data_IF_879307558953
#
_entry.id   IF_879307558953
#
_cell.length_a   1.000
_cell.length_b   1.000
_cell.length_c   1.000
_cell.angle_alpha   90.00
_cell.angle_beta   90.00
_cell.angle_gamma   90.00
#
_symmetry.space_group_name_H-M   'P 1'
#
loop_
_entity.id
_entity.type
_entity.pdbx_description
1 polymer ?
#
# COMPACT_ATOMS: atom_id res chain seq x y z
N UNK A 1 -7.92 -1.87 19.63
CA UNK A 1 -6.33 -1.64 18.32
C UNK A 1 -7.22 -2.76 17.11
N UNK A 2 -6.96 -2.39 15.93
CA UNK A 2 -7.54 -3.70 15.43
C UNK A 2 -6.30 -4.72 15.06
N UNK A 3 -6.82 -6.14 14.83
CA UNK A 3 -5.71 -7.29 14.53
C UNK A 3 -5.08 -7.04 13.66
N UNK A 4 -5.13 -6.58 12.57
CA UNK A 4 -4.29 -5.95 11.74
C UNK A 4 -3.41 -5.29 11.93
N UNK A 5 -3.94 -4.15 12.74
CA UNK A 5 -2.66 -3.03 13.50
C UNK A 5 -1.77 -3.88 14.29
N UNK A 6 -2.29 -4.73 15.33
CA UNK A 6 -1.80 -5.42 16.19
C UNK A 6 -0.65 -6.41 15.49
N UNK A 7 -0.69 -7.24 14.29
CA UNK A 7 -0.22 -7.75 13.49
C UNK A 7 1.06 -7.22 12.75
N UNK A 8 0.80 -6.12 12.36
CA UNK A 8 1.96 -5.18 11.84
C UNK A 8 2.88 -4.31 12.67
N UNK A 9 2.11 -4.14 14.22
CA UNK A 9 2.83 -4.38 15.01
C UNK A 9 4.37 -4.77 15.54
N UNK A 10 3.92 -5.85 15.55
CA UNK A 10 5.26 -7.23 15.72
C UNK A 10 5.75 -6.96 14.35
N UNK A 11 6.06 -7.62 13.40
CA UNK A 11 6.19 -7.90 11.80
C UNK A 11 7.07 -6.41 11.31
N UNK A 12 6.54 -5.20 11.88
CA UNK A 12 7.66 -4.26 11.15
C UNK A 12 9.22 -3.52 11.76
N UNK A 13 8.89 -4.13 13.06
CA UNK A 13 10.28 -4.15 13.50
C UNK A 13 11.25 -5.15 12.99
N UNK A 14 10.78 -6.62 12.68
CA UNK A 14 11.46 -7.91 12.14
C UNK A 14 11.76 -7.29 10.84
N UNK A 15 11.14 -7.08 10.51
CA UNK A 15 11.26 -6.34 8.82
C UNK A 15 12.60 -5.09 8.92
N UNK A 16 12.41 -4.17 9.53
CA UNK A 16 13.11 -3.07 9.42
C UNK A 16 14.55 -3.37 9.97
N UNK A 17 14.59 -4.44 10.77
CA UNK A 17 15.60 -5.15 11.05
C UNK A 17 16.47 -6.41 10.32
N UNK A 18 15.98 -6.87 9.85
CA UNK A 18 16.39 -7.62 8.79
C UNK A 18 16.89 -6.76 7.46
N UNK A 19 15.96 -5.64 7.10
CA UNK A 19 16.78 -4.96 6.07
C UNK A 19 17.54 -4.26 6.23
N UNK A 20 17.94 -3.55 7.51
CA UNK A 20 19.49 -3.47 7.99
C UNK A 20 20.30 -4.01 7.90
N UNK A 21 20.54 -5.58 8.45
CA UNK A 21 21.08 -5.93 8.48
C UNK A 21 22.05 -6.68 6.97
N UNK A 22 21.20 -6.24 6.54
CA UNK A 22 20.93 -6.79 4.70
C UNK A 22 22.19 -5.55 4.10
N UNK A 23 21.01 -4.55 4.40
CA UNK A 23 22.66 -3.07 3.97
C UNK A 23 23.52 -3.31 4.76
N UNK A 24 24.03 -3.14 5.84
CA UNK A 24 25.01 -3.25 6.93
C UNK A 24 26.19 -4.44 5.99
N UNK A 25 25.54 -5.70 6.21
CA UNK A 25 26.20 -6.96 4.94
C UNK A 25 26.77 -6.43 3.59
N UNK A 26 25.56 -6.14 2.88
CA UNK A 26 25.49 -5.95 1.54
C UNK A 26 25.57 -4.77 0.53
N UNK A 27 25.13 -3.93 1.76
CA UNK A 27 25.10 -2.30 0.88
C UNK A 27 25.70 -1.60 -0.22
N UNK A 28 27.00 -2.31 -0.40
CA UNK A 28 27.70 -1.75 -1.12
C UNK A 28 28.01 -3.01 -2.34
N UNK A 29 27.44 -3.82 -2.53
CA UNK A 29 27.36 -5.23 -3.64
C UNK A 29 26.84 -4.10 -5.22
N UNK A 30 27.36 -4.02 -6.42
CA UNK A 30 27.21 -3.45 -7.32
C UNK A 30 25.91 -4.73 -7.65
N UNK A 31 24.62 -4.26 -7.80
CA UNK A 31 23.61 -5.28 -8.54
C UNK A 31 23.21 -4.78 -9.99
N UNK A 32 23.99 -4.01 -10.85
CA UNK A 32 24.27 -3.56 -12.02
C UNK A 32 24.72 -2.14 -12.71
N UNK A 33 25.16 -2.24 -13.76
CA UNK A 33 25.71 -1.25 -14.66
C UNK A 33 24.76 -0.35 -15.33
N UNK A 34 24.52 0.95 -15.30
CA UNK A 34 23.64 1.73 -15.87
C UNK A 34 24.21 2.55 -17.19
N UNK A 35 23.66 1.98 -18.39
CA UNK A 35 24.30 2.80 -19.80
C UNK A 35 23.33 4.06 -20.13
N UNK A 36 24.41 4.74 -20.91
CA UNK A 36 23.76 5.88 -21.22
C UNK A 36 22.37 6.13 -21.86
N UNK A 37 22.17 4.57 -22.76
CA UNK A 37 20.57 4.61 -23.22
C UNK A 37 20.03 4.61 -22.60
N UNK A 38 20.08 3.55 -21.50
CA UNK A 38 19.07 3.30 -20.43
C UNK A 38 18.70 4.53 -19.51
N UNK A 39 19.77 5.14 -19.07
CA UNK A 39 19.12 6.88 -18.55
C UNK A 39 18.28 7.89 -20.03
N UNK A 40 18.75 7.74 -20.86
CA UNK A 40 17.35 7.93 -21.72
C UNK A 40 16.55 7.69 -22.27
N UNK A 41 16.21 6.62 -22.65
CA UNK A 41 15.28 5.66 -22.46
C UNK A 41 14.14 5.29 -21.28
N UNK A 42 14.54 6.14 -20.04
CA UNK A 42 13.72 6.45 -18.85
C UNK A 42 14.01 4.82 -17.79
N UNK A 43 15.68 4.68 -17.47
CA UNK A 43 15.96 3.71 -16.97
C UNK A 43 14.62 2.31 -16.87
N UNK A 44 14.73 1.62 -18.50
CA UNK A 44 13.50 0.67 -18.49
C UNK A 44 15.16 -0.09 -17.96
N UNK A 45 14.53 -1.84 -17.29
CA UNK A 45 15.01 -2.83 -17.20
C UNK A 45 16.06 -2.74 -16.24
N UNK A 46 16.53 -1.61 -15.60
CA UNK A 46 17.23 -1.11 -14.13
C UNK A 46 16.60 -1.78 -12.60
N UNK A 47 17.23 -2.42 -11.97
CA UNK A 47 17.12 -2.98 -10.79
C UNK A 47 17.15 -1.75 -9.61
N UNK A 48 16.08 -1.13 -9.41
CA UNK A 48 16.21 0.29 -9.13
C UNK A 48 14.71 0.28 -8.06
N UNK A 49 14.14 -1.16 -7.56
CA UNK A 49 13.15 -0.80 -6.34
C UNK A 49 13.53 -2.80 -5.93
N UNK A 50 13.62 -2.43 -4.44
CA UNK A 50 13.31 -3.96 -3.91
C UNK A 50 11.52 -3.83 -3.45
N UNK A 51 11.27 -4.83 -4.24
CA UNK A 51 9.94 -5.35 -3.88
C UNK A 51 10.02 -6.98 -3.42
N UNK A 52 9.05 -6.86 -2.30
CA UNK A 52 9.13 -8.16 -1.99
C UNK A 52 7.41 -8.79 -1.49
N UNK A 53 6.73 -7.69 -2.33
CA UNK A 53 4.90 -7.95 -2.63
C UNK A 53 4.27 -8.51 -3.56
N UNK A 54 5.05 -8.11 -4.57
CA UNK A 54 4.58 -8.82 -6.03
C UNK A 54 5.84 -8.85 -6.63
N UNK A 55 6.02 -10.12 -7.63
CA UNK A 55 6.31 -10.08 -8.77
C UNK A 55 5.72 -10.77 -9.83
N UNK A 56 6.65 -10.53 -11.01
CA UNK A 56 5.77 -10.89 -12.63
C UNK A 56 6.52 -11.17 -13.27
N UNK A 57 6.76 -12.95 -13.68
CA UNK A 57 7.57 -13.18 -14.70
C UNK A 57 6.82 -13.59 -15.79
N UNK A 58 7.68 -14.15 -17.04
CA UNK A 58 6.91 -14.55 -18.29
C UNK A 58 6.54 -15.83 -18.18
N UNK A 59 6.89 -17.08 -17.16
CA UNK A 59 6.46 -18.26 -17.11
C UNK A 59 5.58 -18.51 -16.42
N UNK A 60 5.49 -17.77 -14.94
CA UNK A 60 5.02 -17.98 -14.09
C UNK A 60 4.08 -16.95 -13.35
N UNK A 61 3.90 -16.22 -13.92
CA UNK A 61 2.68 -14.93 -14.03
C UNK A 61 2.62 -14.17 -12.68
N UNK A 62 1.63 -13.98 -12.22
CA UNK A 62 1.71 -12.50 -11.13
C UNK A 62 1.70 -13.87 -10.05
N UNK A 63 2.90 -13.04 -9.04
CA UNK A 63 2.96 -13.84 -7.77
C UNK A 63 2.72 -12.76 -7.03
N UNK A 64 1.54 -12.77 -5.81
CA UNK A 64 1.43 -12.27 -4.57
C UNK A 64 2.39 -12.47 -3.43
N UNK A 65 2.98 -12.19 -2.38
CA UNK A 65 3.62 -12.35 -1.45
C UNK A 65 3.82 -13.98 -1.71
N UNK A 66 5.04 -14.61 -2.67
CA UNK A 66 5.27 -15.60 -2.96
C UNK A 66 4.27 -16.86 -3.40
N UNK A 67 2.77 -16.52 -3.37
CA UNK A 67 1.81 -17.20 -3.94
C UNK A 67 1.59 -17.14 -5.39
N UNK A 68 1.81 -17.82 -6.25
CA UNK A 68 1.40 -17.77 -7.61
C UNK A 68 -0.52 -17.21 -7.52
N UNK A 69 -0.77 -16.30 -8.23
CA UNK A 69 -2.18 -15.45 -8.69
C UNK A 69 -3.01 -16.97 -8.55
N UNK A 70 -2.62 -17.92 -9.72
CA UNK A 70 -3.40 -19.31 -9.47
C UNK A 70 -4.25 -19.91 -8.60
N UNK A 71 -3.46 -19.73 -7.61
CA UNK A 71 -3.50 -20.60 -6.10
C UNK A 71 -4.62 -19.54 -5.06
N UNK A 72 -4.58 -18.49 -5.76
CA UNK A 72 -5.55 -17.18 -4.44
C UNK A 72 -6.66 -16.40 -5.39
N UNK A 73 -7.09 -17.26 -6.57
CA UNK A 73 -7.99 -16.53 -7.27
C UNK A 73 -9.79 -16.70 -6.50
N UNK A 74 -9.55 -17.54 -5.58
CA UNK A 74 -11.26 -17.93 -4.80
C UNK A 74 -10.86 -16.82 -3.54
N UNK A 75 -10.28 -16.29 -3.01
CA UNK A 75 -10.14 -15.45 -1.89
C UNK A 75 -10.72 -14.23 -2.35
N UNK A 76 -11.36 -13.72 -1.29
CA UNK A 76 -11.69 -12.43 -1.11
C UNK A 76 -10.95 -11.00 -1.35
N UNK A 77 -11.35 -9.97 -2.51
CA UNK A 77 -10.01 -8.82 -1.93
C UNK A 77 -9.72 -8.33 -0.63
N UNK A 78 -10.43 -8.38 0.51
CA UNK A 78 -9.63 -8.09 1.74
C UNK A 78 -9.15 -8.96 2.56
N UNK A 79 -8.89 -10.25 1.95
CA UNK A 79 -7.98 -11.15 2.06
C UNK A 79 -6.69 -10.89 1.45
N UNK A 80 -6.54 -10.76 0.18
CA UNK A 80 -5.62 -10.13 -0.66
C UNK A 80 -5.02 -8.67 -0.13
N UNK A 81 -5.82 -7.70 0.34
CA UNK A 81 -5.50 -6.66 1.25
C UNK A 81 -4.57 -7.15 2.71
N UNK A 82 -5.05 -7.78 2.87
CA UNK A 82 -4.22 -8.31 3.97
C UNK A 82 -3.46 -9.40 3.88
N UNK A 83 -3.03 -9.98 2.82
CA UNK A 83 -1.93 -10.80 2.48
C UNK A 83 -0.64 -9.70 2.25
N UNK A 84 -0.92 -9.01 0.93
CA UNK A 84 -0.06 -7.93 0.78
C UNK A 84 0.38 -6.96 2.02
N UNK A 85 -0.39 -6.82 2.82
CA UNK A 85 0.61 -5.86 4.15
C UNK A 85 1.04 -6.81 4.73
N UNK A 86 0.61 -7.96 5.44
CA UNK A 86 1.66 -8.66 6.75
C UNK A 86 2.00 -9.82 6.06
N UNK A 87 2.04 -10.55 4.97
CA UNK A 87 2.37 -11.69 4.28
C UNK A 87 1.77 -12.96 4.51
N UNK A 88 0.81 -13.19 5.10
CA UNK A 88 -0.34 -13.85 5.82
C UNK A 88 -1.39 -13.74 4.75
N UNK A 89 -2.27 -14.95 4.65
CA UNK A 89 -3.34 -14.91 4.57
C UNK A 89 -4.13 -14.91 5.95
N UNK A 90 -5.20 -13.80 5.83
CA UNK A 90 -5.91 -14.00 7.19
C UNK A 90 -6.43 -15.17 7.47
N UNK A 91 -7.21 -15.31 9.35
CA UNK A 91 -7.77 -16.33 9.32
C UNK A 91 -9.22 -15.29 9.73
N UNK A 92 -10.36 -16.65 10.35
CA UNK A 92 -11.52 -15.97 10.14
C UNK A 92 -12.06 -14.30 11.33
N UNK A 93 -11.31 -13.86 12.00
CA UNK A 93 -11.37 -13.21 13.15
C UNK A 93 -10.71 -12.18 12.80
N UNK A 94 -9.26 -12.02 11.93
CA UNK A 94 -9.20 -11.12 11.09
C UNK A 94 -9.76 -10.84 9.80
N UNK A 95 -10.31 -11.41 8.92
CA UNK A 95 -10.51 -11.86 8.09
C UNK A 95 -11.31 -10.28 8.32
N UNK A 96 -12.21 -10.91 9.46
CA UNK A 96 -13.87 -9.94 9.82
C UNK A 96 -13.29 -8.82 10.66
N UNK A 97 -12.40 -8.87 11.41
CA UNK A 97 -11.68 -7.37 11.78
C UNK A 97 -11.77 -6.18 10.34
N UNK A 98 -10.90 -6.51 9.53
CA UNK A 98 -10.97 -5.92 8.22
C UNK A 98 -12.53 -5.51 7.46
N UNK A 99 -13.11 -6.34 6.98
CA UNK A 99 -14.29 -5.79 6.67
C UNK A 99 -15.18 -5.10 8.01
N UNK A 100 -15.04 -4.96 9.27
CA UNK A 100 -15.60 -4.12 9.79
C UNK A 100 -15.02 -3.06 10.30
N UNK A 101 -13.42 -2.81 10.00
CA UNK A 101 -12.62 -1.66 9.32
C UNK A 101 -12.98 -1.14 8.42
N UNK A 102 -12.95 -1.48 7.27
CA UNK A 102 -13.48 -0.83 5.83
C UNK A 102 -15.33 -0.39 6.12
N UNK A 103 -15.96 -1.52 6.48
CA UNK A 103 -17.39 -0.97 6.96
C UNK A 103 -17.41 0.70 7.56
N UNK A 104 -16.50 0.45 8.50
CA UNK A 104 -16.63 1.85 9.42
C UNK A 104 -16.27 2.99 8.58
N UNK A 105 -15.63 2.90 7.87
CA UNK A 105 -15.13 3.71 7.09
C UNK A 105 -15.80 3.90 5.35
N UNK A 106 -16.43 3.22 5.48
CA UNK A 106 -17.26 3.32 3.73
C UNK A 106 -18.30 4.92 3.89
N UNK A 107 -18.04 5.51 4.63
CA UNK A 107 -18.92 6.86 4.65
C UNK A 107 -18.07 7.77 3.92
N UNK A 108 -18.29 7.95 2.65
CA UNK A 108 -17.86 9.66 1.49
C UNK A 108 -18.12 11.12 2.09
N UNK A 109 -17.77 11.79 2.99
CA UNK A 109 -17.91 13.14 3.57
C UNK A 109 -19.17 14.03 2.38
N UNK A 110 -19.80 14.64 2.91
CA UNK A 110 -20.58 15.09 1.59
C UNK A 110 -19.98 16.35 1.19
N UNK A 111 -18.95 16.97 1.83
CA UNK A 111 -18.94 17.97 0.63
C UNK A 111 -17.73 17.46 -0.27
N UNK A 112 -17.36 16.32 -0.21
CA UNK A 112 -16.84 15.47 -1.50
C UNK A 112 -17.62 15.16 -2.43
N UNK A 113 -18.86 14.79 -1.85
CA UNK A 113 -20.05 14.98 -3.85
C UNK A 113 -20.60 16.16 -3.91
N UNK A 114 -19.75 17.27 -2.96
CA UNK A 114 -20.94 18.50 -3.49
C UNK A 114 -19.87 19.19 -4.50
N UNK A 115 -18.47 19.18 -4.39
CA UNK A 115 -17.06 19.18 -5.58
C UNK A 115 -17.58 18.57 -6.71
N UNK A 116 -17.41 17.10 -6.52
CA UNK A 116 -18.22 16.57 -7.66
C UNK A 116 -19.52 16.24 -8.52
N UNK A 117 -20.18 17.26 -7.69
CA UNK A 117 -21.28 17.57 -8.58
C UNK A 117 -21.25 19.15 -9.35
N UNK A 118 -19.99 19.57 -8.52
CA UNK A 118 -19.66 21.22 -9.24
C UNK A 118 -18.96 21.03 -10.49
N UNK A 119 -18.28 19.75 -10.75
CA UNK A 119 -17.52 19.15 -11.83
C UNK A 119 -18.29 18.95 -13.39
N UNK A 120 -17.93 19.25 -14.83
CA UNK A 120 -18.83 19.23 -15.35
C UNK A 120 -19.07 17.66 -15.77
N UNK A 121 -20.27 17.35 -16.38
CA UNK A 121 -20.84 15.86 -16.31
C UNK A 121 -19.93 15.32 -17.05
N UNK A 122 -19.47 15.92 -18.05
CA UNK A 122 -18.09 15.10 -19.20
C UNK A 122 -17.26 14.82 -18.79
N UNK A 123 -17.29 15.04 -17.35
CA UNK A 123 -15.45 15.26 -17.21
C UNK A 123 -15.21 13.61 -16.92
N UNK A 124 -13.96 13.18 -17.36
CA UNK A 124 -13.17 12.18 -17.22
C UNK A 124 -13.63 11.16 -15.89
N UNK A 125 -14.00 9.81 -15.89
CA UNK A 125 -13.71 9.51 -14.16
C UNK A 125 -12.73 9.26 -13.55
N UNK A 126 -11.68 9.26 -14.25
CA UNK A 126 -10.57 9.46 -13.12
C UNK A 126 -10.01 10.44 -12.61
N UNK A 127 -10.50 12.12 -13.41
CA UNK A 127 -10.29 13.07 -12.90
C UNK A 127 -11.48 13.52 -11.47
N UNK A 128 -12.30 12.48 -11.83
CA UNK A 128 -13.74 12.88 -10.67
C UNK A 128 -12.77 11.97 -9.53
N UNK A 129 -12.75 10.76 -9.65
CA UNK A 129 -11.80 10.14 -8.67
C UNK A 129 -10.70 10.88 -7.98
N UNK A 130 -9.49 11.37 -9.26
CA UNK A 130 -8.51 11.91 -8.11
C UNK A 130 -8.92 13.10 -7.31
N UNK A 131 -9.83 14.21 -8.00
CA UNK A 131 -10.72 15.26 -7.32
C UNK A 131 -11.20 14.41 -6.28
N UNK A 132 -11.63 13.82 -5.60
CA UNK A 132 -12.12 13.36 -4.48
C UNK A 132 -10.97 12.87 -3.44
N UNK A 133 -10.29 11.91 -4.35
CA UNK A 133 -9.20 11.92 -3.24
C UNK A 133 -8.12 13.03 -3.13
N UNK A 134 -8.15 14.40 -3.57
CA UNK A 134 -7.48 15.05 -3.33
C UNK A 134 -8.49 15.96 -2.38
N UNK A 135 -9.62 16.18 -2.21
CA UNK A 135 -10.73 16.78 -1.38
C UNK A 135 -10.73 15.83 -0.10
N UNK A 136 -10.37 15.06 0.01
CA UNK A 136 -10.50 14.25 1.29
C UNK A 136 -9.15 14.35 1.93
N UNK A 137 -8.05 14.50 1.24
CA UNK A 137 -6.89 15.06 2.31
C UNK A 137 -7.06 15.75 3.70
N UNK A 138 -8.36 16.69 3.60
CA UNK A 138 -8.78 17.59 4.93
C UNK A 138 -8.86 16.45 6.22
N UNK A 139 -9.18 15.02 5.31
CA UNK A 139 -9.32 14.01 7.04
C UNK A 139 -8.33 13.31 6.87
N UNK A 140 -7.60 13.55 6.17
CA UNK A 140 -5.89 12.21 6.56
C UNK A 140 -5.26 12.41 8.16
N UNK A 141 -5.37 11.33 8.49
CA UNK A 141 -4.72 11.32 10.02
C UNK A 141 -3.22 11.22 10.10
N UNK A 142 -2.67 10.55 8.73
CA UNK A 142 -1.40 10.94 8.31
C UNK A 142 -0.74 12.62 8.51
N UNK A 143 -1.21 13.69 7.65
CA UNK A 143 -1.34 14.92 7.43
C UNK A 143 -1.36 15.66 8.97
N UNK A 144 -2.29 15.24 9.78
CA UNK A 144 -3.02 15.86 11.30
C UNK A 144 -1.78 15.72 11.75
N UNK A 145 -0.92 14.05 12.06
CA UNK A 145 0.26 14.00 13.20
C UNK A 145 1.59 14.55 12.43
N UNK A 146 1.54 14.48 11.37
CA UNK A 146 2.93 14.92 10.82
C UNK A 146 2.62 16.34 10.99
N UNK A 147 2.23 17.42 10.75
CA UNK A 147 2.59 18.58 11.48
C UNK A 147 2.34 18.94 12.72
N UNK A 148 2.26 17.75 13.82
CA UNK A 148 2.52 17.85 15.33
C UNK A 148 4.05 17.23 15.31
N UNK A 149 4.48 16.83 14.39
CA UNK A 149 5.81 16.44 14.87
C UNK A 149 5.61 14.56 14.28
N UNK A 150 5.07 13.80 13.90
CA UNK A 150 5.11 12.46 14.08
C UNK A 150 6.47 12.05 13.68
N UNK A 151 7.37 10.67 14.29
CA UNK A 151 8.17 10.03 13.93
C UNK A 151 8.17 9.63 12.69
N UNK A 152 9.03 9.56 11.85
CA UNK A 152 8.98 8.98 10.26
C UNK A 152 9.09 6.82 11.33
N UNK A 153 9.23 6.42 12.68
CA UNK A 153 9.10 4.79 12.72
C UNK A 153 7.32 4.73 12.56
N UNK A 154 6.36 5.92 13.13
CA UNK A 154 5.21 5.62 13.56
C UNK A 154 4.43 5.91 11.54
N UNK A 155 4.67 6.35 11.06
CA UNK A 155 4.39 6.70 9.56
C UNK A 155 3.20 5.71 9.69
N UNK A 156 3.29 4.61 9.60
CA UNK A 156 2.85 3.52 8.93
C UNK A 156 1.42 3.08 9.63
N UNK A 157 1.48 3.55 11.04
CA UNK A 157 0.26 3.26 11.58
C UNK A 157 -1.13 4.45 10.75
N UNK A 158 -0.71 6.08 10.76
CA UNK A 158 -1.16 6.93 10.03
C UNK A 158 -1.61 6.39 8.49
N UNK A 159 -0.78 6.31 7.67
CA UNK A 159 -0.53 5.65 6.89
C UNK A 159 -2.06 4.71 6.07
N UNK A 160 -1.82 3.95 7.40
CA UNK A 160 -2.40 2.38 7.54
C UNK A 160 -3.80 2.93 7.21
N UNK A 161 -4.27 3.81 8.79
CA UNK A 161 -5.72 4.51 8.74
C UNK A 161 -6.09 5.10 7.33
N UNK A 162 -5.47 6.28 6.88
CA UNK A 162 -5.72 6.61 5.97
C UNK A 162 -6.03 5.58 4.45
N UNK A 163 -5.08 4.41 4.79
CA UNK A 163 -5.40 4.37 3.44
C UNK A 163 -6.90 2.61 3.67
N UNK A 164 -7.35 2.80 5.03
CA UNK A 164 -7.98 1.79 5.44
C UNK A 164 -9.92 2.66 5.23
N UNK A 165 -9.62 3.73 5.02
CA UNK A 165 -10.29 5.09 4.70
C UNK A 165 -10.55 5.32 3.06
N UNK A 166 -9.59 5.14 2.26
CA UNK A 166 -9.54 5.50 0.99
C UNK A 166 -10.33 4.25 0.25
N UNK A 167 -10.21 3.16 0.55
CA UNK A 167 -10.55 1.65 -0.30
C UNK A 167 -11.68 1.57 0.16
#
# INVERSE_FOLDING_TARGET
>A
MSLLKNTLSHKIPDWRYDAKILIEDKGNEIIGNVTLAQVYGGMRGLKGLVCDTSSVSADMGLIIRGKPLLEITDILPEEVFHLLLTGDLPNEDQLKDIQDQLKKHEAVPDYVWDVLNAMPKDSHPMAMFNTAILVMEKESIFHQKYDKGLKKKEYWEATLEDGIRLV
#
